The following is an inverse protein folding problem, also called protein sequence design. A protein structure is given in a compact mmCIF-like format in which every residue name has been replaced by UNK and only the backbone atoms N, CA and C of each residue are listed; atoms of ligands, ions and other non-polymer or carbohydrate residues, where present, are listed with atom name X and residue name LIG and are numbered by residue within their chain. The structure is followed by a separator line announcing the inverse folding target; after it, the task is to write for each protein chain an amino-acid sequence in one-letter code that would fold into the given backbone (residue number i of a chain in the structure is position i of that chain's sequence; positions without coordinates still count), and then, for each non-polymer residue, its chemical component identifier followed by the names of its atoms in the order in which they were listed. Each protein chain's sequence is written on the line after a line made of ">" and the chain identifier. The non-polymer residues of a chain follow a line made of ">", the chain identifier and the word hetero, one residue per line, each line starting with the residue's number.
data_IF_362136042429
#
_entry.id   IF_362136042429
#
_cell.length_a   1.000
_cell.length_b   1.000
_cell.length_c   1.000
_cell.angle_alpha   90.00
_cell.angle_beta   90.00
_cell.angle_gamma   90.00
#
_symmetry.space_group_name_H-M   'P 1'
#
loop_
_entity.id
_entity.type
_entity.pdbx_description
1 polymer ?
2 non-polymer ?
3 non-polymer ?
4 non-polymer ?
5 water ?
#
# COMPACT_ATOMS: atom_id res chain seq x y z
N UNK A 1 -21.39 -15.62 12.85
CA UNK A 1 -20.33 -15.17 11.90
C UNK A 1 -20.32 -13.63 11.84
N UNK A 2 -19.12 -13.04 11.94
CA UNK A 2 -18.91 -11.58 12.07
C UNK A 2 -18.45 -10.99 10.72
N UNK A 3 -18.10 -9.69 10.72
CA UNK A 3 -17.69 -8.97 9.50
C UNK A 3 -16.18 -8.75 9.53
N UNK A 4 -15.45 -9.10 8.46
CA UNK A 4 -13.99 -8.97 8.49
C UNK A 4 -13.52 -7.66 7.84
N UNK A 5 -12.46 -7.12 8.46
CA UNK A 5 -11.87 -5.83 8.13
C UNK A 5 -10.35 -5.97 8.14
N UNK A 6 -9.73 -5.90 6.96
CA UNK A 6 -8.28 -5.95 6.87
C UNK A 6 -7.70 -4.62 6.41
N UNK A 7 -6.61 -4.25 7.07
CA UNK A 7 -5.82 -3.10 6.74
C UNK A 7 -4.66 -3.49 5.83
N UNK A 8 -4.46 -2.71 4.77
CA UNK A 8 -3.32 -2.77 3.94
C UNK A 8 -2.47 -1.51 4.06
N UNK A 9 -1.48 -1.49 4.96
CA UNK A 9 -0.67 -0.32 5.23
C UNK A 9 0.53 -0.27 4.31
N UNK A 10 0.94 0.96 4.01
CA UNK A 10 2.03 1.23 3.10
C UNK A 10 2.23 2.75 2.96
N UNK A 11 3.32 3.15 2.33
CA UNK A 11 3.55 4.52 1.96
C UNK A 11 2.88 4.82 0.61
N UNK A 12 2.69 3.81 -0.26
CA UNK A 12 2.04 3.99 -1.55
C UNK A 12 2.53 5.29 -2.23
N UNK A 13 3.79 5.26 -2.64
CA UNK A 13 4.55 6.43 -3.03
C UNK A 13 5.31 6.21 -4.32
N UNK A 14 4.59 6.07 -5.42
CA UNK A 14 3.15 6.04 -5.52
C UNK A 14 2.56 4.62 -5.56
N UNK A 15 1.25 4.51 -5.56
CA UNK A 15 0.62 3.26 -5.80
C UNK A 15 1.05 2.74 -7.17
N UNK A 16 1.24 1.42 -7.26
CA UNK A 16 1.58 0.72 -8.52
C UNK A 16 0.54 -0.36 -8.85
N UNK A 17 0.68 -0.93 -10.03
CA UNK A 17 -0.15 -2.06 -10.48
C UNK A 17 -0.01 -3.26 -9.55
N UNK A 18 1.14 -3.39 -8.91
CA UNK A 18 1.31 -4.42 -7.93
C UNK A 18 0.39 -4.24 -6.75
N UNK A 19 0.36 -3.05 -6.18
CA UNK A 19 -0.53 -2.77 -5.09
C UNK A 19 -2.00 -2.98 -5.51
N UNK A 20 -2.34 -2.56 -6.71
CA UNK A 20 -3.70 -2.66 -7.20
C UNK A 20 -4.14 -4.14 -7.21
N UNK A 21 -3.28 -4.99 -7.72
CA UNK A 21 -3.54 -6.42 -7.79
C UNK A 21 -3.73 -6.99 -6.39
N UNK A 22 -2.88 -6.61 -5.45
CA UNK A 22 -3.03 -7.10 -4.12
C UNK A 22 -4.34 -6.67 -3.50
N UNK A 23 -4.74 -5.41 -3.69
CA UNK A 23 -5.99 -4.92 -3.03
C UNK A 23 -7.20 -5.62 -3.68
N UNK A 24 -7.17 -5.77 -4.99
CA UNK A 24 -8.26 -6.42 -5.67
C UNK A 24 -8.41 -7.86 -5.16
N UNK A 25 -7.31 -8.60 -5.07
CA UNK A 25 -7.32 -9.97 -4.53
C UNK A 25 -7.87 -9.98 -3.11
N UNK A 26 -7.44 -9.03 -2.28
CA UNK A 26 -7.89 -9.01 -0.91
C UNK A 26 -9.38 -8.68 -0.81
N UNK A 27 -9.87 -7.82 -1.69
CA UNK A 27 -11.28 -7.38 -1.57
C UNK A 27 -12.25 -8.54 -1.83
N UNK A 28 -11.81 -9.57 -2.57
CA UNK A 28 -12.58 -10.82 -2.75
C UNK A 28 -12.61 -11.72 -1.51
N UNK A 29 -11.79 -11.49 -0.49
CA UNK A 29 -11.66 -12.45 0.56
C UNK A 29 -12.09 -11.92 1.92
N UNK A 30 -12.19 -10.59 2.04
CA UNK A 30 -12.59 -9.98 3.23
C UNK A 30 -13.75 -9.02 2.92
N UNK A 31 -14.55 -8.71 3.94
CA UNK A 31 -15.73 -7.88 3.76
C UNK A 31 -15.30 -6.43 3.52
N UNK A 32 -14.35 -5.93 4.30
CA UNK A 32 -13.83 -4.56 4.15
C UNK A 32 -12.30 -4.57 4.04
N UNK A 33 -11.80 -3.76 3.11
CA UNK A 33 -10.39 -3.51 2.95
C UNK A 33 -10.10 -2.01 3.12
N UNK A 34 -9.16 -1.69 4.02
CA UNK A 34 -8.72 -0.33 4.27
C UNK A 34 -7.33 -0.13 3.71
N UNK A 35 -7.20 0.67 2.63
CA UNK A 35 -5.92 1.09 2.16
C UNK A 35 -5.42 2.19 3.07
N UNK A 36 -4.36 1.90 3.84
CA UNK A 36 -3.92 2.73 4.93
C UNK A 36 -2.57 3.34 4.55
N UNK A 37 -2.56 4.66 4.29
CA UNK A 37 -1.43 5.35 3.70
C UNK A 37 -0.73 6.05 4.86
N UNK A 38 0.48 5.58 5.11
CA UNK A 38 1.29 6.09 6.19
C UNK A 38 1.78 7.47 5.77
N UNK A 39 1.59 8.44 6.66
CA UNK A 39 1.92 9.82 6.34
C UNK A 39 3.42 9.96 6.06
N UNK A 40 4.25 9.37 6.92
CA UNK A 40 5.73 9.40 6.74
C UNK A 40 6.30 10.77 7.09
N UNK A 41 5.84 11.28 8.24
CA UNK A 41 6.16 12.57 8.80
C UNK A 41 7.67 12.77 8.92
N UNK A 42 8.42 11.72 9.29
CA UNK A 42 9.88 11.84 9.47
C UNK A 42 10.56 10.93 8.43
N UNK A 43 10.04 10.86 7.20
CA UNK A 43 10.51 9.84 6.21
C UNK A 43 10.42 10.31 4.73
N UNK A 44 9.92 11.52 4.46
CA UNK A 44 10.20 12.20 3.19
C UNK A 44 9.60 11.52 1.93
N UNK A 45 8.29 11.22 1.84
CA UNK A 45 7.74 10.68 0.58
C UNK A 45 7.81 11.68 -0.58
N UNK A 46 7.91 11.19 -1.81
CA UNK A 46 7.93 12.03 -2.95
C UNK A 46 6.55 12.67 -3.16
N UNK A 47 5.47 11.91 -3.01
CA UNK A 47 4.12 12.46 -3.18
C UNK A 47 3.56 12.78 -1.80
N UNK A 48 2.78 13.86 -1.71
CA UNK A 48 2.12 14.26 -0.44
C UNK A 48 1.07 13.22 -0.08
N UNK A 49 0.63 13.21 1.17
CA UNK A 49 -0.52 12.37 1.59
C UNK A 49 -1.72 12.55 0.65
N UNK A 50 -2.05 13.82 0.31
CA UNK A 50 -3.27 14.10 -0.50
C UNK A 50 -3.05 13.49 -1.88
N UNK A 51 -1.86 13.68 -2.43
CA UNK A 51 -1.64 13.10 -3.77
C UNK A 51 -1.77 11.55 -3.70
N UNK A 52 -1.20 10.94 -2.65
CA UNK A 52 -1.08 9.44 -2.58
C UNK A 52 -2.48 8.85 -2.40
N UNK A 53 -3.27 9.50 -1.52
CA UNK A 53 -4.65 9.08 -1.31
C UNK A 53 -5.47 9.21 -2.58
N UNK A 54 -5.29 10.32 -3.30
CA UNK A 54 -6.09 10.56 -4.47
C UNK A 54 -5.72 9.57 -5.57
N UNK A 55 -4.42 9.31 -5.69
CA UNK A 55 -3.99 8.29 -6.70
C UNK A 55 -4.56 6.88 -6.39
N UNK A 56 -4.63 6.55 -5.10
CA UNK A 56 -5.12 5.24 -4.67
C UNK A 56 -6.62 5.15 -4.97
N UNK A 57 -7.39 6.17 -4.55
CA UNK A 57 -8.88 6.32 -4.84
C UNK A 57 -9.15 6.26 -6.32
N UNK A 58 -8.36 6.98 -7.09
CA UNK A 58 -8.59 6.96 -8.49
C UNK A 58 -8.40 5.54 -9.04
N UNK A 59 -7.40 4.83 -8.54
CA UNK A 59 -7.09 3.53 -9.08
C UNK A 59 -8.03 2.41 -8.58
N UNK A 60 -8.56 2.54 -7.37
CA UNK A 60 -9.24 1.42 -6.69
C UNK A 60 -10.67 1.75 -6.22
N UNK A 61 -11.14 2.98 -6.45
CA UNK A 61 -12.40 3.46 -5.87
C UNK A 61 -13.61 2.73 -6.44
N UNK A 62 -13.45 2.12 -7.62
CA UNK A 62 -14.45 1.27 -8.22
C UNK A 62 -14.72 0.02 -7.38
N UNK A 63 -13.89 -0.30 -6.39
CA UNK A 63 -14.18 -1.46 -5.55
C UNK A 63 -14.99 -0.94 -4.37
N UNK A 64 -16.21 -1.43 -4.25
CA UNK A 64 -17.11 -0.80 -3.32
C UNK A 64 -16.73 -1.12 -1.88
N UNK A 65 -15.96 -2.20 -1.62
CA UNK A 65 -15.65 -2.53 -0.17
C UNK A 65 -14.28 -1.99 0.31
N UNK A 66 -13.70 -1.04 -0.42
CA UNK A 66 -12.35 -0.47 -0.14
C UNK A 66 -12.50 0.99 0.30
N UNK A 67 -11.90 1.30 1.46
CA UNK A 67 -11.78 2.59 2.08
C UNK A 67 -10.33 3.05 1.99
N UNK A 68 -10.12 4.37 2.12
CA UNK A 68 -8.78 4.97 1.98
C UNK A 68 -8.58 5.97 3.10
N UNK A 69 -7.54 5.79 3.92
CA UNK A 69 -7.31 6.61 5.09
C UNK A 69 -5.80 6.78 5.26
N UNK A 70 -5.40 7.97 5.66
CA UNK A 70 -4.07 8.27 6.04
C UNK A 70 -3.90 7.98 7.50
N UNK A 71 -2.68 7.57 7.92
CA UNK A 71 -2.47 7.34 9.37
C UNK A 71 -1.01 7.57 9.74
N UNK A 72 -0.81 7.78 11.03
CA UNK A 72 0.53 7.83 11.58
C UNK A 72 0.50 7.14 12.94
N UNK A 73 1.64 7.14 13.61
CA UNK A 73 1.74 6.42 14.85
C UNK A 73 1.99 4.93 14.61
N UNK A 74 1.91 4.24 15.73
CA UNK A 74 2.13 2.79 15.85
C UNK A 74 1.04 2.06 15.04
N UNK A 75 1.44 1.21 14.10
CA UNK A 75 0.46 0.38 13.37
C UNK A 75 -0.46 -0.37 14.33
N UNK A 76 0.04 -0.86 15.47
CA UNK A 76 -0.89 -1.62 16.36
C UNK A 76 -1.98 -0.71 16.92
N UNK A 77 -1.71 0.60 17.13
CA UNK A 77 -2.76 1.47 17.69
C UNK A 77 -3.81 1.71 16.60
N UNK A 78 -3.33 1.80 15.36
CA UNK A 78 -4.24 2.02 14.27
C UNK A 78 -5.09 0.76 14.10
N UNK A 79 -4.45 -0.41 14.18
CA UNK A 79 -5.13 -1.70 14.10
C UNK A 79 -6.28 -1.75 15.10
N UNK A 80 -6.01 -1.37 16.35
CA UNK A 80 -7.05 -1.37 17.43
C UNK A 80 -8.14 -0.34 17.14
N UNK A 81 -7.75 0.90 16.83
CA UNK A 81 -8.74 1.94 16.52
C UNK A 81 -9.68 1.43 15.44
N UNK A 82 -9.13 0.76 14.43
CA UNK A 82 -9.90 0.38 13.27
C UNK A 82 -10.71 -0.90 13.48
N UNK A 83 -10.48 -1.56 14.62
CA UNK A 83 -11.06 -2.85 14.92
C UNK A 83 -10.76 -3.87 13.81
N UNK A 84 -9.51 -3.96 13.35
CA UNK A 84 -9.26 -4.82 12.20
C UNK A 84 -9.21 -6.31 12.63
N UNK A 85 -9.53 -7.19 11.70
CA UNK A 85 -9.30 -8.61 11.77
C UNK A 85 -7.80 -8.90 11.58
N UNK A 86 -7.17 -8.22 10.62
CA UNK A 86 -5.75 -8.48 10.28
C UNK A 86 -5.19 -7.30 9.48
N UNK A 87 -3.86 -7.28 9.44
CA UNK A 87 -3.08 -6.54 8.48
C UNK A 87 -2.72 -7.46 7.34
N UNK A 88 -2.72 -6.89 6.13
CA UNK A 88 -2.26 -7.54 4.93
C UNK A 88 -0.95 -6.92 4.47
N UNK A 89 0.00 -7.77 4.03
CA UNK A 89 1.20 -7.30 3.37
C UNK A 89 1.54 -8.21 2.21
N UNK A 90 2.24 -7.64 1.25
CA UNK A 90 2.72 -8.39 0.09
C UNK A 90 4.16 -8.78 0.33
N UNK A 91 4.55 -9.98 -0.08
CA UNK A 91 5.90 -10.43 0.10
C UNK A 91 6.51 -10.64 -1.27
N UNK A 92 7.46 -9.79 -1.68
CA UNK A 92 7.95 -9.99 -3.05
C UNK A 92 9.35 -10.54 -3.07
N UNK A 93 10.04 -10.58 -1.94
CA UNK A 93 11.40 -11.03 -1.87
C UNK A 93 11.67 -11.59 -0.47
N UNK A 94 12.75 -12.35 -0.36
CA UNK A 94 13.21 -12.95 0.88
C UNK A 94 13.33 -11.89 1.99
N UNK A 95 13.80 -10.69 1.65
CA UNK A 95 14.08 -9.66 2.66
C UNK A 95 12.75 -9.13 3.21
N UNK A 96 11.77 -9.03 2.31
CA UNK A 96 10.38 -8.75 2.69
C UNK A 96 9.90 -9.82 3.69
N UNK A 97 10.18 -11.09 3.36
CA UNK A 97 9.66 -12.16 4.15
C UNK A 97 10.24 -12.11 5.57
N UNK A 98 11.53 -11.81 5.70
CA UNK A 98 12.18 -11.90 7.01
C UNK A 98 11.79 -10.70 7.89
N UNK A 99 11.71 -9.54 7.28
CA UNK A 99 11.25 -8.31 7.95
C UNK A 99 9.82 -8.49 8.47
N UNK A 100 8.94 -8.96 7.59
CA UNK A 100 7.55 -9.11 7.97
C UNK A 100 7.34 -10.20 9.04
N UNK A 101 8.09 -11.30 8.95
CA UNK A 101 7.99 -12.36 9.95
C UNK A 101 8.30 -11.75 11.34
N UNK A 102 9.35 -10.94 11.39
CA UNK A 102 9.84 -10.30 12.65
C UNK A 102 8.77 -9.33 13.19
N UNK A 103 8.33 -8.42 12.31
CA UNK A 103 7.29 -7.42 12.63
C UNK A 103 5.98 -8.03 13.08
N UNK A 104 5.54 -9.12 12.45
CA UNK A 104 4.29 -9.73 12.90
C UNK A 104 4.46 -10.22 14.33
N UNK A 105 5.64 -10.77 14.64
CA UNK A 105 5.89 -11.27 15.98
C UNK A 105 6.01 -10.13 17.01
N UNK A 106 6.68 -9.04 16.63
CA UNK A 106 6.74 -7.85 17.52
C UNK A 106 5.33 -7.31 17.75
N UNK A 107 4.56 -7.12 16.69
CA UNK A 107 3.24 -6.57 16.83
C UNK A 107 2.33 -7.49 17.67
N UNK A 108 2.49 -8.81 17.54
CA UNK A 108 1.64 -9.73 18.34
C UNK A 108 2.02 -9.59 19.82
N UNK A 109 3.30 -9.34 20.09
CA UNK A 109 3.68 -9.07 21.46
C UNK A 109 3.13 -7.72 21.98
N UNK A 110 2.90 -6.71 21.13
CA UNK A 110 2.39 -5.43 21.62
C UNK A 110 0.89 -5.54 21.77
N UNK A 111 0.22 -6.37 20.95
CA UNK A 111 -1.20 -6.55 21.02
C UNK A 111 -1.56 -7.97 20.61
N UNK A 112 -1.99 -8.84 21.55
CA UNK A 112 -2.18 -10.26 21.24
C UNK A 112 -3.30 -10.49 20.22
N UNK A 113 -4.17 -9.50 19.98
CA UNK A 113 -5.22 -9.65 18.96
C UNK A 113 -4.68 -9.40 17.57
N UNK A 114 -3.45 -8.89 17.46
CA UNK A 114 -2.91 -8.51 16.14
C UNK A 114 -2.82 -9.76 15.24
N UNK A 115 -2.97 -9.61 13.93
CA UNK A 115 -2.79 -10.69 13.01
C UNK A 115 -2.28 -10.07 11.70
N UNK A 116 -1.45 -10.82 10.98
CA UNK A 116 -0.91 -10.44 9.72
C UNK A 116 -0.99 -11.61 8.74
N UNK A 117 -1.54 -11.36 7.55
CA UNK A 117 -1.69 -12.31 6.45
C UNK A 117 -0.91 -11.77 5.28
N UNK A 118 -0.38 -12.68 4.48
CA UNK A 118 0.47 -12.26 3.42
C UNK A 118 -0.01 -12.86 2.13
N UNK A 119 0.15 -12.07 1.07
CA UNK A 119 0.00 -12.48 -0.30
C UNK A 119 1.35 -12.33 -1.01
N UNK A 120 1.52 -13.15 -2.03
CA UNK A 120 2.63 -13.27 -2.98
C UNK A 120 2.15 -12.60 -4.24
N UNK A 121 2.97 -11.74 -4.89
CA UNK A 121 2.55 -11.14 -6.16
C UNK A 121 2.49 -12.20 -7.29
N UNK A 122 1.54 -12.03 -8.21
CA UNK A 122 1.63 -12.75 -9.55
C UNK A 122 2.86 -12.27 -10.28
N UNK A 123 3.35 -13.14 -11.14
CA UNK A 123 4.67 -12.98 -11.69
C UNK A 123 4.76 -11.70 -12.55
N UNK A 124 3.64 -11.21 -13.12
CA UNK A 124 3.70 -10.05 -14.00
C UNK A 124 3.88 -8.76 -13.20
N UNK A 125 3.72 -8.80 -11.86
CA UNK A 125 3.96 -7.65 -10.96
C UNK A 125 5.13 -7.85 -10.00
N UNK A 126 5.77 -9.01 -10.09
CA UNK A 126 6.72 -9.43 -9.07
C UNK A 126 7.92 -8.47 -9.01
N UNK A 127 8.34 -7.92 -10.16
CA UNK A 127 9.52 -6.99 -10.21
C UNK A 127 9.18 -5.50 -9.95
N UNK A 128 7.92 -5.18 -9.65
CA UNK A 128 7.49 -3.81 -9.46
C UNK A 128 7.60 -3.43 -8.00
N UNK A 129 8.28 -2.29 -7.75
CA UNK A 129 8.17 -1.62 -6.45
C UNK A 129 8.09 -0.08 -6.65
N UNK A 130 7.56 0.61 -5.65
CA UNK A 130 7.37 2.07 -5.69
C UNK A 130 8.75 2.75 -5.88
N UNK A 131 9.75 2.29 -5.12
CA UNK A 131 11.12 2.84 -5.18
C UNK A 131 11.69 2.74 -6.58
N UNK A 132 11.55 1.58 -7.19
CA UNK A 132 12.09 1.43 -8.52
C UNK A 132 11.35 2.35 -9.50
N UNK A 133 10.03 2.44 -9.36
CA UNK A 133 9.21 3.24 -10.23
C UNK A 133 9.60 4.74 -10.10
N UNK A 134 9.80 5.23 -8.89
CA UNK A 134 10.26 6.62 -8.66
C UNK A 134 11.56 6.88 -9.40
N UNK A 135 12.47 5.90 -9.30
CA UNK A 135 13.77 6.03 -9.94
C UNK A 135 13.68 6.02 -11.46
N UNK A 136 12.85 5.16 -12.05
CA UNK A 136 12.73 5.17 -13.49
C UNK A 136 12.12 6.50 -13.98
N UNK A 137 11.04 6.94 -13.32
CA UNK A 137 10.36 8.18 -13.64
C UNK A 137 11.38 9.33 -13.56
N UNK A 138 12.11 9.38 -12.46
CA UNK A 138 13.07 10.44 -12.30
C UNK A 138 14.09 10.50 -13.43
N UNK A 139 14.58 9.36 -13.89
CA UNK A 139 15.49 9.32 -15.02
C UNK A 139 14.73 9.33 -16.34
N UNK A 140 13.45 9.71 -16.31
CA UNK A 140 12.67 10.00 -17.53
C UNK A 140 12.36 8.72 -18.31
N UNK A 141 12.27 7.58 -17.63
CA UNK A 141 11.80 6.39 -18.26
C UNK A 141 10.28 6.37 -18.27
N UNK A 142 9.73 5.46 -19.07
CA UNK A 142 8.29 5.32 -19.18
C UNK A 142 7.77 4.27 -18.18
N UNK A 143 6.93 4.70 -17.23
CA UNK A 143 6.43 3.81 -16.18
C UNK A 143 4.99 3.34 -16.46
N UNK A 144 4.51 3.57 -17.68
CA UNK A 144 3.10 3.41 -18.03
C UNK A 144 2.60 1.97 -17.77
N UNK A 145 3.43 1.03 -18.17
CA UNK A 145 3.16 -0.39 -18.05
C UNK A 145 3.06 -0.85 -16.60
N UNK A 146 3.59 -0.10 -15.62
CA UNK A 146 3.71 -0.56 -14.20
C UNK A 146 2.76 0.10 -13.22
N UNK A 147 2.10 1.18 -13.64
CA UNK A 147 1.31 1.98 -12.72
C UNK A 147 0.08 2.44 -13.47
N UNK A 148 -0.98 2.75 -12.73
CA UNK A 148 -2.19 3.32 -13.31
C UNK A 148 -1.89 4.64 -14.05
N UNK A 149 -2.72 4.96 -15.04
CA UNK A 149 -2.51 6.16 -15.87
C UNK A 149 -2.45 7.42 -15.00
N UNK A 150 -3.28 7.50 -13.97
CA UNK A 150 -3.29 8.68 -13.15
C UNK A 150 -1.90 8.94 -12.55
N UNK A 151 -1.13 7.86 -12.29
CA UNK A 151 0.18 7.97 -11.68
C UNK A 151 1.15 8.48 -12.72
N UNK A 152 1.02 7.98 -13.94
CA UNK A 152 1.83 8.45 -15.03
C UNK A 152 1.68 9.99 -15.14
N UNK A 153 0.45 10.44 -15.24
CA UNK A 153 0.13 11.89 -15.31
C UNK A 153 0.69 12.66 -14.11
N UNK A 154 0.60 12.07 -12.91
CA UNK A 154 1.15 12.70 -11.72
C UNK A 154 2.65 12.89 -11.83
N UNK A 155 3.34 11.94 -12.45
CA UNK A 155 4.75 12.13 -12.59
C UNK A 155 4.96 13.26 -13.60
N UNK A 156 4.19 13.31 -14.68
CA UNK A 156 4.35 14.36 -15.70
C UNK A 156 4.17 15.75 -15.08
N UNK A 157 3.33 15.90 -14.03
CA UNK A 157 3.07 17.16 -13.38
C UNK A 157 4.05 17.45 -12.24
N UNK A 158 4.86 16.48 -11.85
CA UNK A 158 6.10 16.80 -11.08
C UNK A 158 7.19 17.29 -12.07
N UNK A 159 7.35 16.58 -13.21
CA UNK A 159 8.31 16.88 -14.33
C UNK A 159 8.02 18.26 -14.95
N UNK A 160 6.77 18.75 -14.76
CA UNK A 160 6.24 20.05 -15.29
C UNK A 160 6.54 21.18 -14.30
N UNK A 161 6.22 21.01 -13.01
CA UNK A 161 6.80 21.87 -12.06
C UNK A 161 8.36 21.78 -12.04
N UNK A 162 9.02 20.78 -12.68
CA UNK A 162 10.53 20.82 -12.90
C UNK A 162 11.21 19.44 -12.91
N UNK A 163 11.42 18.88 -11.71
CA UNK A 163 11.68 17.42 -11.47
C UNK A 163 11.61 16.62 -12.79
X LIG B 1 6.49 -1.22 -3.08
X LIG C 1 3.57 -7.00 -5.55
X LIG C 1 3.22 -7.41 -4.31
X LIG C 1 3.37 -6.71 -3.18
X LIG C 1 3.86 -5.51 -3.27
X LIG C 1 4.27 -4.95 -4.58
X LIG C 1 4.14 -5.82 -5.78
X LIG C 1 4.51 -5.48 -7.02
X LIG C 1 4.77 -3.75 -4.32
X LIG C 1 4.62 -3.54 -2.98
X LIG C 1 4.05 -4.62 -2.36
X LIG C 1 3.79 -4.84 -0.93
X LIG C 1 5.06 -4.42 -0.12
X LIG C 1 6.13 -5.43 -0.20
X LIG C 1 4.45 -3.98 1.23
X LIG C 1 4.12 -5.03 2.13
X LIG C 1 3.06 -3.42 0.83
X LIG C 1 2.63 -4.16 -0.38
X LIG C 1 3.03 -1.87 0.72
X LIG C 1 4.18 -1.39 -0.07
X LIG C 1 4.71 0.14 0.04
X LIG C 1 5.78 0.23 -1.02
X LIG C 1 3.49 0.97 -0.20
X LIG C 1 4.92 0.50 1.64
X LIG C 1 6.00 0.09 2.81
X LIG C 1 6.58 -1.21 2.26
X LIG C 1 6.90 1.31 3.06
X LIG C 1 5.37 -0.28 4.29
X LIG C 1 4.60 0.59 5.15
X LIG C 1 5.23 0.89 6.50
X LIG C 1 6.09 -0.29 6.98
X LIG C 1 6.08 2.15 6.30
X LIG C 1 4.04 1.17 7.45
X LIG C 1 3.34 -0.04 7.66
X LIG C 1 4.38 1.80 8.81
X LIG C 1 5.18 2.71 8.88
X LIG C 1 3.72 1.46 9.92
X LIG C 1 3.65 2.34 11.11
X LIG C 1 4.87 2.50 12.02
X LIG C 1 5.21 1.31 12.97
X LIG C 1 4.35 0.82 13.75
X LIG C 1 6.54 0.93 12.86
X LIG C 1 7.29 -0.12 13.51
X LIG C 1 6.63 -0.74 14.73
X LIG C 1 6.01 -2.36 14.21
X LIG D 1 8.88 3.55 -0.79
#
# INVERSE_FOLDING_TARGET
>A
MSKTRVIYPGTFDPITNGHVDLVTRASRMFDEVVVAIAIGHHKNPLFSLEERVALAQSSLGHLSNVEFVGFDGLLVNFFKEQKATAVLRGLRAVSDFEYEFQLANMNRQLDPHFEAVFLTPSEQYSFISSTLIREIARLKGDVTKFVPQAVVEAFERKHQQGW
>B hetero
1 MG MG
>C hetero
1 COD N1 C2 N3 C4 C5 C6 N7 N8 C9 N10 C11 C12 O13 C14 O15 C16 O17 C18 O19 P20 O21 O22 O23 P24 O25 O26 O27 C28 C29 C30 C31 C32 O33 C34 O35 N36 C37 C38 C39 O40 N41 C42 C43 S44
>D hetero
1 CL CL
#
